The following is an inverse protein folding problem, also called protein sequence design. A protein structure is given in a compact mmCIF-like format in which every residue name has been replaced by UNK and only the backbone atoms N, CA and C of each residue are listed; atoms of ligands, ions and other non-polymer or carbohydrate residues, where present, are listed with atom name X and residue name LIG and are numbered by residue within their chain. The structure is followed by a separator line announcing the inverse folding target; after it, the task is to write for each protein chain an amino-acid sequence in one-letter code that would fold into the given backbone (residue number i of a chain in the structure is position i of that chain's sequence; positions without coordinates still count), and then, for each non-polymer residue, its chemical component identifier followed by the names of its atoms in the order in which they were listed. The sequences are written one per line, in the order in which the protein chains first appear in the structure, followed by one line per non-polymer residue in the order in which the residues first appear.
data_IF_811985616299
#
_entry.id   IF_811985616299
#
_cell.length_a   1.000
_cell.length_b   1.000
_cell.length_c   1.000
_cell.angle_alpha   90.00
_cell.angle_beta   90.00
_cell.angle_gamma   90.00
#
_symmetry.space_group_name_H-M   'P 1'
#
loop_
_entity.id
_entity.type
_entity.pdbx_description
1 polymer ?
#
# COMPACT_ATOMS: atom_id res chain seq x y z
N UNK A 1 1.18 -31.95 25.10
CA UNK A 1 1.86 -32.35 24.33
C UNK A 1 2.93 -33.44 25.03
N UNK A 2 2.82 -34.17 26.21
CA UNK A 2 3.90 -34.74 26.63
C UNK A 2 3.77 -35.58 25.90
N UNK A 3 2.88 -36.69 25.42
CA UNK A 3 2.68 -37.92 24.63
C UNK A 3 3.33 -37.73 23.81
N UNK A 4 4.14 -36.70 22.64
CA UNK A 4 4.83 -36.51 22.07
C UNK A 4 6.36 -36.77 22.00
N UNK A 5 6.83 -36.82 23.34
CA UNK A 5 7.92 -37.21 24.00
C UNK A 5 8.27 -39.10 24.16
N UNK A 6 7.05 -39.64 24.23
CA UNK A 6 7.11 -41.40 23.91
C UNK A 6 8.12 -41.31 22.61
N UNK A 7 7.64 -40.34 21.66
CA UNK A 7 8.01 -40.76 19.99
C UNK A 7 9.49 -40.32 19.62
N UNK A 8 9.95 -41.50 18.87
CA UNK A 8 11.28 -41.10 17.88
C UNK A 8 11.26 -39.57 18.14
N UNK A 9 12.78 -39.26 17.63
CA UNK A 9 13.30 -38.15 17.04
C UNK A 9 12.57 -37.80 15.52
N UNK A 10 12.48 -38.36 14.99
CA UNK A 10 12.38 -38.28 13.43
C UNK A 10 10.66 -38.05 13.61
N UNK A 11 9.64 -38.05 14.35
CA UNK A 11 8.40 -37.95 14.57
C UNK A 11 7.84 -36.70 15.09
N UNK A 12 8.99 -36.69 16.29
CA UNK A 12 8.69 -35.42 16.92
C UNK A 12 9.47 -34.22 16.59
N UNK A 13 10.73 -33.81 15.57
CA UNK A 13 10.59 -32.94 14.94
C UNK A 13 10.28 -33.37 13.04
N UNK A 14 8.97 -33.72 13.04
CA UNK A 14 8.58 -33.75 12.00
C UNK A 14 7.99 -32.37 11.87
N UNK A 15 7.63 -31.60 10.53
CA UNK A 15 7.02 -30.61 10.18
C UNK A 15 5.83 -30.02 10.56
N UNK A 16 4.77 -31.58 10.68
CA UNK A 16 3.83 -31.72 10.96
C UNK A 16 3.32 -31.41 12.27
N UNK A 17 4.65 -32.16 13.36
CA UNK A 17 4.20 -31.82 14.56
C UNK A 17 4.95 -30.41 15.08
N UNK A 18 5.88 -29.99 14.44
CA UNK A 18 5.88 -28.36 14.46
C UNK A 18 5.05 -27.01 14.03
N UNK A 19 4.27 -27.24 13.74
CA UNK A 19 2.79 -26.77 12.57
C UNK A 19 2.08 -26.98 13.63
N UNK A 20 1.61 -28.48 14.61
CA UNK A 20 0.83 -28.51 15.82
C UNK A 20 1.45 -27.56 16.67
N UNK A 21 2.47 -27.92 17.29
CA UNK A 21 2.97 -27.02 18.26
C UNK A 21 2.70 -25.89 18.24
N UNK A 22 3.03 -25.23 16.57
CA UNK A 22 2.57 -23.40 16.74
C UNK A 22 1.09 -23.38 16.66
N UNK A 23 -0.23 -24.26 15.94
CA UNK A 23 -0.88 -23.59 16.29
C UNK A 23 -1.66 -24.16 17.78
N UNK A 24 -0.80 -25.20 18.61
CA UNK A 24 -1.72 -25.29 19.61
C UNK A 24 -1.36 -23.67 20.70
N UNK A 25 0.29 -23.38 20.24
CA UNK A 25 0.54 -22.47 21.14
C UNK A 25 -0.14 -21.11 20.54
N UNK A 26 -0.78 -20.88 19.47
CA UNK A 26 -1.68 -19.41 19.27
C UNK A 26 -3.03 -19.40 19.52
N UNK A 27 -3.71 -20.96 19.66
CA UNK A 27 -5.23 -21.32 19.85
C UNK A 27 -5.21 -21.56 21.14
N UNK A 28 -4.17 -21.54 22.23
CA UNK A 28 -4.84 -21.87 23.35
C UNK A 28 -3.75 -21.67 24.21
N UNK A 29 -4.00 -21.25 25.45
CA UNK A 29 -3.18 -20.99 26.50
C UNK A 29 -3.49 -21.69 27.82
N UNK A 30 -2.26 -22.62 28.43
CA UNK A 30 -2.20 -23.42 29.21
C UNK A 30 -1.99 -22.77 30.31
N UNK A 31 -2.84 -22.82 31.61
CA UNK A 31 -2.47 -22.69 33.24
C UNK A 31 -2.02 -23.23 33.75
N UNK A 32 -1.36 -22.62 34.71
CA UNK A 32 -0.20 -23.38 35.63
C UNK A 32 -1.19 -24.68 36.81
N UNK A 33 -2.69 -24.15 36.74
CA UNK A 33 -3.02 -25.86 36.62
C UNK A 33 -3.39 -26.46 35.95
N UNK A 34 -2.55 -26.51 34.55
CA UNK A 34 -3.29 -27.61 33.60
C UNK A 34 -4.52 -27.42 32.87
N UNK A 35 -5.17 -26.65 33.53
CA UNK A 35 -6.40 -26.18 32.48
C UNK A 35 -6.15 -25.47 30.92
N UNK A 36 -6.57 -25.70 30.27
CA UNK A 36 -6.50 -25.06 28.69
C UNK A 36 -7.67 -24.31 28.40
N UNK A 37 -7.30 -23.18 28.45
CA UNK A 37 -8.08 -22.16 27.36
C UNK A 37 -7.98 -22.09 25.85
N UNK A 38 -9.23 -21.56 25.29
CA UNK A 38 -9.00 -20.90 23.86
C UNK A 38 -8.82 -19.28 23.81
N UNK A 39 -7.68 -19.25 23.34
CA UNK A 39 -7.27 -17.45 23.29
C UNK A 39 -8.77 -16.71 22.47
N UNK A 40 -8.80 -15.88 23.55
CA UNK A 40 -9.96 -14.87 22.61
C UNK A 40 -9.99 -13.74 21.81
N UNK A 41 -8.63 -13.71 21.78
CA UNK A 41 -8.39 -12.56 21.23
C UNK A 41 -6.83 -13.06 20.15
N UNK A 42 -6.53 -13.42 18.85
CA UNK A 42 -6.00 -13.45 17.97
C UNK A 42 -4.80 -12.72 17.81
N UNK A 43 -3.21 -12.49 17.84
CA UNK A 43 -2.53 -11.68 17.02
C UNK A 43 -2.72 -12.18 15.48
N UNK A 44 -2.19 -10.59 14.56
CA UNK A 44 -1.84 -10.76 13.09
C UNK A 44 -1.17 -12.05 13.30
N UNK A 45 -1.30 -12.85 11.74
CA UNK A 45 -0.33 -13.74 11.45
C UNK A 45 -0.98 -15.52 11.90
N UNK A 46 -2.05 -15.49 13.00
CA UNK A 46 -2.45 -16.88 13.45
C UNK A 46 -2.70 -17.62 12.47
N UNK A 47 -2.46 -19.20 12.80
CA UNK A 47 -2.92 -20.16 11.67
C UNK A 47 -4.08 -20.36 12.14
N UNK A 48 -4.97 -20.32 11.06
CA UNK A 48 -6.58 -20.76 11.34
C UNK A 48 -7.15 -21.81 10.69
N UNK A 49 -6.29 -22.38 9.60
CA UNK A 49 -6.10 -23.70 8.94
C UNK A 49 -5.45 -24.24 9.02
N UNK A 50 -4.85 -25.31 9.97
CA UNK A 50 -3.59 -26.28 9.60
C UNK A 50 -3.17 -27.00 8.43
N UNK A 51 -4.13 -27.14 7.39
CA UNK A 51 -4.08 -27.84 5.73
C UNK A 51 -3.61 -26.79 5.43
N UNK A 52 -3.42 -25.52 5.43
CA UNK A 52 -2.80 -24.31 4.75
C UNK A 52 -2.17 -23.48 5.84
N UNK A 53 -1.26 -23.39 6.20
CA UNK A 53 -0.89 -22.60 7.52
C UNK A 53 0.21 -20.97 6.52
N UNK A 54 0.09 -21.59 5.47
CA UNK A 54 0.47 -19.63 4.49
C UNK A 54 -1.19 -18.73 4.53
N UNK A 55 -2.11 -19.11 4.82
CA UNK A 55 -3.15 -18.52 5.16
C UNK A 55 -3.74 -18.26 6.35
N UNK A 56 -3.12 -17.17 6.67
CA UNK A 56 -3.04 -16.71 8.48
C UNK A 56 -3.93 -15.30 8.24
N UNK A 57 -4.48 -15.09 9.33
CA UNK A 57 -5.53 -14.41 9.70
C UNK A 57 -4.67 -13.04 9.81
N UNK A 58 -5.16 -11.61 9.41
CA UNK A 58 -4.46 -10.37 9.45
C UNK A 58 -5.89 -9.45 9.70
N UNK A 59 -5.85 -8.89 10.15
CA UNK A 59 -6.77 -7.59 10.46
C UNK A 59 -6.22 -5.91 9.87
N UNK A 60 -7.00 -4.62 9.00
CA UNK A 60 -6.06 -3.70 9.57
C UNK A 60 -7.53 -2.74 9.83
N UNK A 61 -7.06 -1.58 10.29
CA UNK A 61 -7.98 -0.63 11.07
C UNK A 61 -8.42 -0.86 12.33
N UNK A 62 -9.35 0.08 12.93
CA UNK A 62 -9.74 0.03 14.61
C UNK A 62 -11.36 0.25 14.52
N UNK A 63 -11.71 0.52 15.47
CA UNK A 63 -13.90 0.33 15.75
C UNK A 63 -14.40 -0.40 14.65
N UNK A 64 -15.19 0.95 14.58
CA UNK A 64 -16.46 0.28 13.04
C UNK A 64 -15.09 -0.06 11.48
N UNK A 65 -13.74 0.53 11.32
CA UNK A 65 -13.04 0.31 10.27
C UNK A 65 -12.54 -0.68 10.35
N UNK A 66 -12.34 -1.49 11.32
CA UNK A 66 -12.07 -2.82 11.50
C UNK A 66 -11.76 -3.57 10.52
N UNK A 67 -11.65 -4.03 9.48
CA UNK A 67 -11.84 -5.43 8.21
C UNK A 67 -10.49 -5.71 8.79
N UNK A 68 -11.07 -7.56 8.67
CA UNK A 68 -10.31 -9.45 8.85
C UNK A 68 -10.44 -9.74 7.38
N UNK A 69 -9.66 -10.63 7.65
CA UNK A 69 -9.45 -11.55 6.70
C UNK A 69 -8.36 -12.55 6.92
N UNK A 70 -8.68 -13.84 6.23
CA UNK A 70 -7.68 -15.25 6.04
C UNK A 70 -7.16 -15.44 4.55
N UNK A 71 -5.89 -15.41 5.00
CA UNK A 71 -5.31 -15.22 3.56
C UNK A 71 -4.30 -14.64 2.94
N UNK A 72 -4.62 -13.67 1.88
CA UNK A 72 -2.63 -13.09 1.09
C UNK A 72 -3.83 -11.70 1.05
N UNK A 73 -2.69 -10.96 0.70
CA UNK A 73 -2.45 -9.97 -0.07
C UNK A 73 -2.22 -9.79 -1.49
N UNK A 74 -2.77 -8.98 -2.39
CA UNK A 74 -2.12 -8.96 -3.55
C UNK A 74 -1.97 -7.81 -3.78
N UNK A 75 -0.60 -6.98 -4.56
CA UNK A 75 0.06 -5.91 -5.10
C UNK A 75 -0.44 -5.93 -6.37
N UNK A 76 -1.22 -5.20 -7.50
CA UNK A 76 -1.02 -4.87 -8.99
C UNK A 76 -0.59 -3.71 -9.19
N UNK A 77 0.18 -3.62 -10.44
CA UNK A 77 0.91 -2.72 -11.03
C UNK A 77 0.11 -2.57 -12.24
N UNK A 78 0.14 -1.63 -13.19
CA UNK A 78 -0.64 -1.58 -14.86
C UNK A 78 0.35 -0.52 -15.34
N UNK A 79 0.12 -0.20 -16.89
CA UNK A 79 0.41 0.67 -17.53
C UNK A 79 -0.89 1.89 -17.40
N UNK A 80 0.09 3.21 -17.47
CA UNK A 80 -1.53 4.04 -17.77
C UNK A 80 -1.51 4.02 -18.97
N UNK A 81 -3.06 4.05 -19.72
CA UNK A 81 -3.72 4.25 -20.87
C UNK A 81 -3.04 6.07 -22.02
N UNK A 82 -2.53 5.73 -22.56
CA UNK A 82 -2.52 7.36 -23.09
C UNK A 82 -3.26 7.90 -24.08
N UNK A 83 -3.30 8.82 -24.52
CA UNK A 83 -3.95 9.76 -25.82
C UNK A 83 -4.69 9.07 -26.72
N UNK A 84 -3.00 8.49 -26.96
CA UNK A 84 -3.44 7.29 -28.72
C UNK A 84 -3.87 6.07 -28.22
N UNK A 85 -3.20 5.40 -27.22
CA UNK A 85 -3.66 4.26 -27.09
C UNK A 85 -4.42 3.93 -25.59
N UNK A 86 -5.84 3.84 -25.40
CA UNK A 86 -6.32 3.62 -24.55
C UNK A 86 -6.18 2.71 -23.80
N UNK A 87 -5.36 1.51 -23.98
CA UNK A 87 -5.42 0.22 -23.53
C UNK A 87 -4.66 0.32 -22.34
N UNK A 88 -4.59 -0.58 -21.28
CA UNK A 88 -4.17 -0.69 -19.86
C UNK A 88 -3.47 -2.24 -19.84
N UNK A 89 -2.02 -2.34 -19.81
CA UNK A 89 -1.71 -3.78 -19.07
C UNK A 89 -1.50 -3.86 -17.91
N UNK A 90 -1.40 -4.95 -17.52
CA UNK A 90 -0.54 -5.14 -16.10
C UNK A 90 0.89 -5.75 -16.21
N UNK A 91 1.73 -4.96 -15.42
CA UNK A 91 2.68 -5.37 -15.68
C UNK A 91 3.74 -5.62 -14.47
N UNK A 92 2.93 -5.85 -13.50
CA UNK A 92 3.20 -7.01 -12.33
C UNK A 92 2.05 -7.08 -11.54
N UNK A 93 2.61 -8.45 -10.56
CA UNK A 93 1.26 -8.93 -10.12
C UNK A 93 2.19 -9.48 -8.57
N UNK A 94 2.55 -9.33 -7.83
CA UNK A 94 2.79 -9.46 -5.96
C UNK A 94 2.23 -9.98 -5.46
N UNK A 95 2.42 -11.33 -5.10
CA UNK A 95 1.31 -12.35 -3.87
C UNK A 95 2.09 -12.15 -2.85
N UNK A 96 1.70 -11.06 -1.45
CA UNK A 96 2.17 -11.19 0.04
C UNK A 96 1.54 -12.14 1.03
N UNK A 97 1.90 -12.35 2.19
CA UNK A 97 1.08 -13.05 3.26
C UNK A 97 0.42 -11.80 3.96
N UNK A 98 -0.67 -12.27 4.58
CA UNK A 98 -1.99 -11.04 5.01
C UNK A 98 -1.09 -10.29 6.09
N UNK A 99 0.46 -11.08 6.91
CA UNK A 99 0.84 -10.07 7.54
C UNK A 99 1.62 -9.14 7.63
N UNK A 100 2.16 -9.01 6.24
CA UNK A 100 3.09 -8.14 5.20
C UNK A 100 2.53 -6.79 5.21
N UNK A 101 3.47 -5.89 5.47
CA UNK A 101 3.31 -4.56 5.25
C UNK A 101 3.15 -4.02 4.16
N UNK A 102 1.81 -3.37 4.16
CA UNK A 102 1.94 -2.02 2.80
C UNK A 102 3.31 -1.53 2.47
N UNK A 103 3.54 -1.01 3.04
CA UNK A 103 5.02 -0.45 2.91
C UNK A 103 6.33 -1.18 2.14
N UNK A 104 6.33 -2.41 1.89
CA UNK A 104 7.11 -3.49 1.39
C UNK A 104 6.23 -3.53 0.08
N UNK A 105 5.16 -2.97 -0.12
CA UNK A 105 4.80 -3.55 -1.35
C UNK A 105 4.78 -3.20 -2.87
N UNK A 106 5.41 -1.93 -2.47
CA UNK A 106 6.17 -0.89 -3.68
C UNK A 106 7.91 -1.22 -4.07
N UNK A 107 8.34 -1.27 -3.00
CA UNK A 107 9.57 -2.60 -3.81
C UNK A 107 9.70 -3.25 -3.53
N UNK A 108 8.75 -4.65 -3.29
CA UNK A 108 8.90 -5.68 -4.34
C UNK A 108 8.37 -5.42 -5.59
N UNK A 109 6.88 -4.93 -5.79
CA UNK A 109 6.56 -4.38 -7.04
C UNK A 109 7.54 -4.20 -8.09
N UNK A 110 8.37 -3.27 -7.76
CA UNK A 110 9.52 -2.48 -8.70
C UNK A 110 10.85 -3.53 -8.61
N UNK A 111 10.95 -4.34 -8.34
CA UNK A 111 11.82 -5.35 -7.70
C UNK A 111 11.41 -6.35 -8.50
N UNK A 112 9.73 -6.89 -8.87
CA UNK A 112 9.47 -7.51 -9.87
C UNK A 112 9.38 -7.17 -10.92
N UNK A 113 8.99 -5.83 -11.38
CA UNK A 113 9.14 -5.39 -13.15
C UNK A 113 10.69 -5.57 -13.43
N UNK A 114 11.69 -5.45 -12.38
CA UNK A 114 13.01 -5.25 -12.98
C UNK A 114 12.98 -6.87 -13.15
N UNK A 115 12.63 -7.90 -12.08
CA UNK A 115 13.54 -8.99 -12.84
C UNK A 115 12.45 -10.32 -13.44
N UNK A 116 11.59 -8.76 -14.24
CA UNK A 116 10.49 -9.42 -15.53
C UNK A 116 11.35 -8.58 -16.80
N UNK A 117 12.09 -7.59 -16.31
CA UNK A 117 12.92 -6.96 -17.30
C UNK A 117 12.20 -5.66 -18.12
N UNK A 118 11.10 -5.43 -17.34
CA UNK A 118 10.68 -4.08 -17.66
C UNK A 118 11.55 -2.49 -17.28
N UNK A 119 11.48 -1.98 -18.53
CA UNK A 119 12.25 -0.70 -17.71
C UNK A 119 11.91 0.19 -16.63
N UNK A 120 12.42 0.37 -16.11
CA UNK A 120 12.05 1.80 -15.06
C UNK A 120 11.05 2.62 -15.60
N UNK A 121 10.02 3.06 -14.64
CA UNK A 121 8.65 3.54 -14.69
C UNK A 121 9.63 4.98 -14.50
N UNK A 122 8.59 5.61 -15.55
CA UNK A 122 9.06 7.52 -15.51
C UNK A 122 8.53 7.74 -14.50
N UNK A 123 7.26 7.34 -14.13
CA UNK A 123 6.06 8.19 -13.40
C UNK A 123 5.83 7.01 -12.62
N UNK A 124 5.15 6.80 -11.40
CA UNK A 124 4.58 5.79 -10.91
C UNK A 124 3.24 6.37 -10.15
N UNK A 125 2.29 5.74 -10.14
CA UNK A 125 0.51 6.14 -9.56
C UNK A 125 0.18 5.65 -8.44
N UNK A 126 0.29 6.12 -7.33
CA UNK A 126 0.20 5.15 -5.82
C UNK A 126 -0.98 6.24 -5.05
N UNK A 127 -1.45 5.06 -4.13
CA UNK A 127 -2.31 5.62 -3.37
C UNK A 127 -1.15 6.00 -2.11
N UNK A 128 -2.02 6.64 -1.07
CA UNK A 128 -1.22 7.59 0.03
C UNK A 128 -0.29 7.29 0.99
N UNK A 129 -0.74 5.41 1.62
CA UNK A 129 0.11 4.81 1.99
C UNK A 129 1.65 4.38 1.65
N UNK A 130 1.98 4.23 0.26
CA UNK A 130 3.03 4.42 -0.55
C UNK A 130 4.19 5.66 -0.35
N UNK A 131 3.08 6.66 -0.17
CA UNK A 131 3.83 8.01 -0.24
C UNK A 131 4.64 8.26 1.07
N UNK A 132 5.81 8.67 1.18
CA UNK A 132 6.71 9.50 2.49
C UNK A 132 7.56 10.03 1.77
N UNK A 133 7.98 11.79 2.62
CA UNK A 133 9.27 12.28 2.46
C UNK A 133 10.49 11.04 2.10
N UNK A 134 10.44 9.80 2.40
CA UNK A 134 11.91 9.22 2.09
C UNK A 134 11.64 8.44 0.72
N UNK A 135 10.97 8.13 0.82
CA UNK A 135 9.94 7.54 -0.69
C UNK A 135 10.09 8.48 -1.94
N UNK A 136 9.93 9.28 -1.48
CA UNK A 136 9.75 10.54 -2.72
C UNK A 136 11.15 11.00 -3.01
N UNK A 137 12.08 11.19 -2.03
CA UNK A 137 13.45 11.36 -2.27
C UNK A 137 13.92 10.32 -2.98
N UNK A 138 13.95 9.14 -2.54
CA UNK A 138 14.59 7.93 -3.22
C UNK A 138 14.03 7.65 -4.36
N UNK A 139 12.48 8.07 -4.96
CA UNK A 139 12.24 8.00 -6.07
C UNK A 139 13.05 9.48 -7.47
N UNK A 140 13.05 10.36 -6.69
CA UNK A 140 13.55 11.59 -7.76
C UNK A 140 15.47 11.19 -7.55
N UNK A 141 15.99 10.67 -6.65
CA UNK A 141 17.52 10.02 -7.08
C UNK A 141 17.59 9.22 -7.66
N UNK A 142 16.39 8.10 -8.23
CA UNK A 142 16.85 7.20 -9.02
C UNK A 142 16.40 7.59 -10.16
N UNK A 143 16.11 8.54 -10.54
CA UNK A 143 15.36 9.65 -11.64
C UNK A 143 14.15 9.05 -12.45
N UNK A 144 13.20 8.98 -11.37
CA UNK A 144 11.87 8.62 -11.65
C UNK A 144 10.89 9.81 -10.55
N UNK A 145 9.81 9.54 -11.44
CA UNK A 145 8.76 10.13 -9.74
C UNK A 145 7.71 9.52 -9.50
N UNK A 146 7.85 9.64 -8.06
CA UNK A 146 6.30 8.46 -7.15
C UNK A 146 5.42 9.56 -7.28
N UNK A 147 4.46 9.23 -7.64
CA UNK A 147 2.96 10.38 -7.72
C UNK A 147 1.96 9.39 -6.76
N UNK A 148 1.39 10.78 -5.95
CA UNK A 148 0.65 10.32 -4.81
C UNK A 148 0.05 11.04 -3.84
N UNK A 149 -0.54 11.03 -3.12
CA UNK A 149 -1.04 11.95 -2.19
C UNK A 149 0.20 12.03 -0.69
N UNK A 150 0.01 13.27 -0.12
CA UNK A 150 0.81 13.31 1.02
C UNK A 150 0.11 12.78 1.97
N UNK A 151 0.13 12.37 3.16
CA UNK A 151 -0.45 12.54 4.20
C UNK A 151 -0.77 13.75 4.61
N UNK A 152 -0.98 14.94 5.41
CA UNK A 152 -0.90 15.35 6.31
C UNK A 152 -0.73 15.88 7.40
N UNK A 153 -0.07 16.16 8.24
CA UNK A 153 0.75 16.47 9.51
C UNK A 153 -0.34 16.26 10.90
N UNK A 154 0.12 15.54 11.67
CA UNK A 154 -0.91 14.96 12.96
C UNK A 154 -1.10 16.52 13.89
N UNK A 155 -2.69 16.31 13.82
CA UNK A 155 -3.23 17.40 14.30
C UNK A 155 -2.89 17.16 16.03
N UNK A 156 -1.92 18.53 16.36
CA UNK A 156 -1.81 18.38 17.73
C UNK A 156 -3.25 19.39 18.66
N UNK A 157 -3.51 18.76 19.16
CA UNK A 157 -4.50 19.28 20.56
C UNK A 157 -4.01 20.89 20.88
N UNK A 158 -4.81 21.71 20.94
CA UNK A 158 -4.71 23.01 20.97
C UNK A 158 -3.52 23.72 19.68
N UNK A 159 -3.48 23.20 18.77
CA UNK A 159 -2.98 24.18 17.64
C UNK A 159 -4.41 24.50 16.21
N UNK A 160 -4.01 25.92 15.91
CA UNK A 160 -5.34 25.92 14.99
C UNK A 160 -4.61 25.28 13.64
N UNK A 161 -5.10 25.52 12.33
CA UNK A 161 -4.74 24.52 11.65
C UNK A 161 -3.68 25.77 10.50
N UNK A 162 -3.76 26.82 10.82
CA UNK A 162 -3.19 28.14 9.66
C UNK A 162 -1.89 27.64 10.96
N UNK A 163 -1.37 26.91 12.32
CA UNK A 163 -0.54 27.32 12.75
C UNK A 163 0.07 25.43 13.22
N UNK A 164 -0.07 24.74 11.67
CA UNK A 164 0.26 23.22 11.92
C UNK A 164 1.92 23.84 10.90
N UNK A 165 2.57 22.46 11.02
CA UNK A 165 3.82 22.13 10.70
C UNK A 165 3.73 23.02 9.10
N UNK A 166 2.72 22.60 8.37
CA UNK A 166 2.67 22.78 7.09
C UNK A 166 2.40 24.48 6.37
N UNK A 167 2.29 24.93 8.24
CA UNK A 167 1.97 26.21 7.17
C UNK A 167 3.78 26.98 7.67
N UNK A 168 4.95 26.15 8.22
CA UNK A 168 5.91 26.77 8.44
C UNK A 168 6.91 26.23 7.10
N UNK A 169 7.69 27.25 6.87
CA UNK A 169 8.77 27.06 5.63
C UNK A 169 9.98 26.60 6.32
N UNK A 170 10.28 25.44 6.07
CA UNK A 170 11.45 24.61 6.70
C UNK A 170 12.61 24.40 5.71
N UNK A 171 13.46 24.67 6.20
CA UNK A 171 14.71 23.87 4.95
C UNK A 171 15.74 23.30 6.46
N UNK A 172 16.03 22.30 6.19
CA UNK A 172 16.88 21.07 6.65
C UNK A 172 17.98 21.37 6.10
N UNK A 173 18.34 21.57 5.22
CA UNK A 173 19.56 22.01 4.38
C UNK A 173 19.96 23.55 4.90
N UNK A 174 19.21 24.41 5.06
CA UNK A 174 20.03 25.56 5.53
C UNK A 174 19.81 25.88 6.91
N UNK A 175 19.13 24.85 7.74
CA UNK A 175 19.19 24.73 9.41
C UNK A 175 18.78 25.92 9.31
N UNK A 176 17.37 26.02 8.39
CA UNK A 176 16.38 27.40 9.07
C UNK A 176 14.75 26.97 9.00
N UNK A 177 14.18 27.56 9.80
CA UNK A 177 12.41 27.81 9.76
C UNK A 177 11.91 29.48 9.76
N UNK A 178 10.92 29.14 8.75
CA UNK A 178 9.85 30.69 9.00
C UNK A 178 8.65 30.14 9.29
N UNK A 179 7.92 31.05 10.43
CA UNK A 179 6.92 30.89 10.45
C UNK A 179 5.95 31.61 9.36
N UNK A 180 4.43 31.37 9.89
CA UNK A 180 3.50 32.17 9.36
C UNK A 180 3.73 33.85 9.21
N UNK A 181 4.04 34.61 10.49
CA UNK A 181 4.08 35.81 10.40
C UNK A 181 5.85 36.11 10.14
N UNK A 182 6.25 35.43 9.48
CA UNK A 182 7.80 35.63 8.62
C UNK A 182 8.59 35.73 9.57
N UNK A 183 8.07 35.54 11.38
CA UNK A 183 9.63 35.41 11.62
C UNK A 183 10.73 34.01 11.43
N UNK A 184 11.93 34.24 11.74
CA UNK A 184 12.83 33.70 10.80
C UNK A 184 13.43 32.77 12.78
N UNK A 185 13.63 31.07 12.34
CA UNK A 185 14.37 30.78 13.46
C UNK A 185 15.66 30.13 12.81
N UNK A 186 17.24 29.75 13.03
CA UNK A 186 18.25 29.09 12.58
C UNK A 186 18.58 28.38 13.73
N UNK A 187 17.88 28.32 15.11
CA UNK A 187 18.29 27.64 16.38
C UNK A 187 17.43 25.85 16.08
N UNK A 188 18.66 25.32 15.06
CA UNK A 188 18.17 23.83 14.48
C UNK A 188 19.09 22.99 15.33
N UNK A 189 18.66 21.99 16.06
CA UNK A 189 19.70 20.92 16.57
C UNK A 189 19.08 19.63 15.38
N UNK A 190 20.21 18.65 15.54
CA UNK A 190 19.55 17.25 14.86
C UNK A 190 19.84 16.49 15.99
N UNK A 191 18.67 15.81 16.05
CA UNK A 191 18.79 14.34 16.82
C UNK A 191 18.53 12.81 16.39
N UNK A 192 19.11 12.29 16.49
CA UNK A 192 19.47 10.86 16.04
C UNK A 192 18.89 9.85 17.43
N UNK A 193 17.75 9.39 16.82
CA UNK A 193 17.55 7.83 17.66
C UNK A 193 18.17 7.13 17.41
N UNK A 194 19.25 6.95 19.09
CA UNK A 194 19.96 5.35 18.85
C UNK A 194 19.42 4.14 18.00
N UNK A 195 18.47 3.88 18.72
CA UNK A 195 17.50 2.42 18.17
C UNK A 195 17.33 2.46 16.67
N UNK A 196 16.79 3.34 16.28
CA UNK A 196 16.04 3.34 14.45
C UNK A 196 16.98 3.89 13.99
N UNK A 197 18.11 4.68 14.11
CA UNK A 197 19.13 5.61 13.51
C UNK A 197 17.91 6.74 12.57
N UNK A 198 17.40 6.74 13.35
CA UNK A 198 16.01 8.01 12.91
C UNK A 198 16.15 9.16 12.74
N UNK A 199 16.58 10.04 11.54
CA UNK A 199 17.24 11.19 12.13
C UNK A 199 15.85 12.52 12.24
N UNK A 200 15.80 13.34 13.07
CA UNK A 200 14.39 14.59 12.94
C UNK A 200 15.55 15.57 13.73
N UNK A 201 15.05 16.83 12.70
CA UNK A 201 15.32 18.25 13.02
C UNK A 201 14.43 18.75 14.13
N UNK A 202 15.07 19.67 14.92
CA UNK A 202 14.56 20.31 16.10
C UNK A 202 14.94 21.93 15.78
N UNK A 203 13.45 22.44 15.43
CA UNK A 203 13.51 24.16 15.17
C UNK A 203 13.29 24.83 17.01
N UNK A 204 13.63 25.66 17.17
CA UNK A 204 12.50 26.76 18.04
C UNK A 204 12.79 28.10 17.64
N UNK A 205 11.74 28.16 18.00
CA UNK A 205 11.63 29.72 17.99
C UNK A 205 11.32 30.30 19.21
N UNK A 206 12.47 31.18 19.61
CA UNK A 206 12.70 32.18 20.63
C UNK A 206 11.97 33.25 21.47
N UNK A 207 12.72 34.42 21.63
CA UNK A 207 11.86 35.67 22.28
C UNK A 207 10.53 35.92 21.33
N UNK A 208 10.65 35.97 20.26
CA UNK A 208 9.96 36.44 19.42
C UNK A 208 8.76 35.64 19.41
N UNK A 209 8.62 34.66 19.99
CA UNK A 209 6.91 33.91 20.45
C UNK A 209 6.37 35.06 22.00
N UNK A 210 7.10 35.29 22.82
CA UNK A 210 6.76 35.98 24.07
C UNK A 210 5.82 36.97 23.65
N UNK A 211 5.98 37.98 23.02
CA UNK A 211 4.71 39.25 22.70
C UNK A 211 4.30 38.53 20.80
N UNK A 212 3.97 37.78 20.45
CA UNK A 212 3.39 37.28 19.48
C UNK A 212 1.74 37.50 19.41
N UNK A 213 1.11 38.09 18.72
CA UNK A 213 -0.31 38.39 18.98
C UNK A 213 -0.81 36.65 18.58
N UNK A 214 -0.38 35.84 17.87
CA UNK A 214 -0.84 34.52 17.75
C UNK A 214 -0.61 33.81 18.46
N UNK A 215 0.44 33.69 19.65
CA UNK A 215 1.07 32.93 20.79
C UNK A 215 -0.11 31.75 21.35
N UNK A 216 -1.08 32.78 21.26
CA UNK A 216 -2.68 31.53 21.72
C UNK A 216 -3.03 30.33 21.25
N UNK A 217 -2.68 30.76 19.80
CA UNK A 217 -3.07 29.70 18.59
C UNK A 217 -1.89 28.63 18.14
N UNK A 218 -0.57 29.47 18.21
CA UNK A 218 0.54 28.90 17.76
C UNK A 218 1.07 27.96 18.26
N UNK A 219 1.66 28.68 19.84
CA UNK A 219 2.14 28.13 20.56
C UNK A 219 1.37 27.10 21.84
N UNK A 220 1.73 25.80 21.70
CA UNK A 220 0.83 24.50 22.36
C UNK A 220 1.16 25.42 24.12
N UNK A 221 -0.11 25.10 25.37
CA UNK A 221 0.27 25.93 26.40
C UNK A 221 1.10 25.27 27.49
N UNK A 222 1.80 24.30 26.92
CA UNK A 222 2.58 23.16 28.30
C UNK A 222 4.01 24.25 27.44
N UNK A 223 3.98 25.40 26.36
CA UNK A 223 5.52 25.65 26.15
C UNK A 223 5.97 26.79 25.94
N UNK A 224 7.21 27.38 26.45
CA UNK A 224 7.06 28.63 26.60
C UNK A 224 7.26 29.64 25.24
N UNK A 225 7.47 28.80 24.21
CA UNK A 225 7.87 29.23 23.10
C UNK A 225 7.72 28.18 21.74
N UNK A 226 7.84 28.31 20.22
CA UNK A 226 7.07 27.45 19.52
C UNK A 226 8.78 26.46 19.46
N UNK A 227 8.36 24.92 19.70
CA UNK A 227 9.32 24.13 18.73
C UNK A 227 8.88 23.05 17.81
N UNK A 228 9.48 22.63 17.13
CA UNK A 228 9.11 21.91 15.76
C UNK A 228 10.12 21.00 15.51
N UNK A 229 9.62 19.76 15.39
CA UNK A 229 10.11 18.09 15.11
C UNK A 229 9.64 18.28 13.80
N UNK A 230 10.99 17.99 12.84
CA UNK A 230 10.58 17.52 11.50
C UNK A 230 11.34 16.16 11.19
N UNK A 231 11.28 15.56 10.28
CA UNK A 231 12.42 14.09 9.69
C UNK A 231 13.24 14.70 8.56
N UNK A 232 14.16 13.78 8.63
CA UNK A 232 15.10 13.96 7.61
C UNK A 232 14.95 14.70 5.93
N UNK A 233 13.67 14.08 5.43
CA UNK A 233 12.72 14.32 4.79
C UNK A 233 11.54 14.95 4.16
N UNK A 234 11.94 16.00 5.36
CA UNK A 234 10.66 16.79 5.24
C UNK A 234 10.58 17.74 4.12
N UNK A 235 11.17 18.39 3.70
CA UNK A 235 11.18 19.34 2.00
C UNK A 235 10.60 18.55 1.25
N UNK A 236 10.58 17.42 1.12
CA UNK A 236 10.13 16.66 -0.29
C UNK A 236 9.19 16.19 0.29
N UNK A 237 8.49 16.28 1.38
CA UNK A 237 7.10 15.62 1.79
C UNK A 237 6.79 17.22 1.82
N UNK A 238 7.14 18.32 2.10
CA UNK A 238 6.40 19.16 2.39
C UNK A 238 5.71 19.91 0.95
N UNK A 239 7.33 19.71 -0.25
CA UNK A 239 7.04 20.01 -1.44
C UNK A 239 5.89 19.18 -1.87
N UNK A 240 5.91 18.27 -2.10
CA UNK A 240 3.91 17.33 -2.48
C UNK A 240 3.03 17.75 -2.17
N UNK A 241 3.11 18.29 -0.47
CA UNK A 241 2.06 18.60 0.29
C UNK A 241 1.18 20.26 -0.66
N UNK A 242 2.28 20.97 -1.32
CA UNK A 242 1.87 22.30 -1.52
C UNK A 242 1.40 21.95 -3.13
N UNK A 243 2.55 20.68 -3.68
CA UNK A 243 2.06 20.47 -5.10
C UNK A 243 0.68 20.06 -5.25
N UNK A 244 0.24 18.97 -4.19
CA UNK A 244 -1.18 18.51 -4.28
C UNK A 244 -2.27 19.63 -4.30
N UNK A 245 -2.04 20.22 -3.69
CA UNK A 245 -3.24 21.75 -4.49
C UNK A 245 -3.02 22.37 -5.52
N UNK A 246 -2.31 21.72 -6.01
CA UNK A 246 -2.38 22.54 -7.69
C UNK A 246 -3.48 21.44 -8.31
N UNK A 247 -3.84 22.59 -9.45
CA UNK A 247 -4.54 22.03 -10.35
C UNK A 247 -4.54 20.58 -11.36
N UNK A 248 -3.17 21.14 -12.05
CA UNK A 248 -2.66 20.37 -12.19
C UNK A 248 -2.15 18.76 -11.52
N UNK A 249 -1.70 18.59 -10.35
CA UNK A 249 -1.45 17.32 -9.41
C UNK A 249 -2.75 16.89 -9.04
N UNK A 250 -3.88 17.64 -9.27
CA UNK A 250 -5.40 17.33 -9.15
C UNK A 250 -5.79 16.53 -10.63
N UNK A 251 -5.24 17.11 -11.72
CA UNK A 251 -5.78 16.61 -13.09
C UNK A 251 -4.61 15.23 -13.41
N UNK A 252 -3.26 15.13 -12.82
CA UNK A 252 -2.27 14.13 -12.93
C UNK A 252 -3.24 12.54 -11.76
N UNK A 253 -3.54 13.11 -10.83
CA UNK A 253 -3.94 11.64 -9.81
C UNK A 253 -5.47 11.20 -10.04
N UNK A 254 -5.82 11.92 -11.77
CA UNK A 254 -6.79 11.15 -12.17
C UNK A 254 -6.58 9.64 -12.45
N UNK A 255 -5.56 9.81 -13.29
CA UNK A 255 -4.89 8.31 -13.65
C UNK A 255 -4.96 6.80 -12.65
N UNK A 256 -4.64 7.45 -11.12
CA UNK A 256 -4.94 6.23 -10.23
C UNK A 256 -6.26 5.76 -10.10
N UNK A 257 -7.19 6.40 -10.56
CA UNK A 257 -8.22 5.49 -10.84
C UNK A 257 -8.59 4.43 -11.37
N UNK A 258 -7.63 4.33 -12.47
CA UNK A 258 -7.63 3.45 -13.65
C UNK A 258 -7.60 2.18 -12.87
N UNK A 259 -6.45 1.69 -11.99
CA UNK A 259 -6.08 1.00 -11.17
C UNK A 259 -7.70 0.30 -10.30
N UNK A 260 -7.86 0.97 -9.88
CA UNK A 260 -9.01 0.47 -9.26
C UNK A 260 -10.05 -0.25 -10.34
N UNK A 261 -10.90 0.16 -11.21
CA UNK A 261 -11.00 -0.67 -12.38
C UNK A 261 -10.81 -1.98 -12.70
N UNK A 262 -9.03 -1.69 -12.80
CA UNK A 262 -7.88 -3.07 -13.35
C UNK A 262 -8.00 -4.29 -12.01
N UNK A 263 -8.32 -3.75 -10.59
CA UNK A 263 -8.47 -4.62 -9.45
C UNK A 263 -10.06 -5.11 -9.36
N UNK A 264 -11.08 -4.42 -9.72
CA UNK A 264 -12.45 -4.78 -9.93
C UNK A 264 -12.52 -5.74 -11.19
N UNK A 265 -11.86 -5.90 -12.07
CA UNK A 265 -11.84 -6.75 -13.35
C UNK A 265 -11.34 -7.97 -12.61
N UNK A 266 -10.30 -8.22 -12.09
CA UNK A 266 -9.64 -8.90 -11.45
C UNK A 266 -10.37 -9.53 -10.22
N UNK A 267 -10.83 -9.03 -9.80
CA UNK A 267 -12.08 -9.05 -8.36
C UNK A 267 -13.42 -10.29 -9.39
N UNK A 268 -13.54 -9.54 -10.04
CA UNK A 268 -14.79 -9.91 -10.50
C UNK A 268 -15.26 -10.65 -11.71
N UNK A 269 -14.22 -10.62 -12.46
CA UNK A 269 -14.06 -11.51 -14.17
C UNK A 269 -12.89 -12.50 -13.35
N UNK A 270 -12.07 -12.25 -13.07
CA UNK A 270 -11.03 -13.17 -12.89
C UNK A 270 -10.51 -14.25 -11.81
N UNK A 271 -11.58 -14.13 -10.71
CA UNK A 271 -12.06 -14.71 -8.92
C UNK A 271 -11.00 -14.39 -8.22
N UNK A 272 -9.83 -12.95 -8.53
CA UNK A 272 -8.77 -12.69 -7.35
C UNK A 272 -9.06 -12.67 -5.69
N UNK A 273 -10.00 -12.66 -5.74
CA UNK A 273 -11.15 -12.83 -4.30
C UNK A 273 -10.86 -14.18 -3.84
N UNK A 274 -10.41 -15.43 -4.47
CA UNK A 274 -10.70 -17.16 -4.58
C UNK A 274 -9.26 -17.87 -4.62
N UNK A 275 -9.28 -18.43 -3.24
CA UNK A 275 -7.59 -18.74 -3.40
C UNK A 275 -8.26 -20.35 -4.08
N UNK A 276 -7.78 -21.11 -5.06
CA UNK A 276 -8.16 -22.39 -5.58
C UNK A 276 -7.39 -23.37 -4.64
N UNK A 277 -6.21 -22.89 -4.71
CA UNK A 277 -4.97 -23.75 -4.31
C UNK A 277 -4.86 -23.44 -2.79
N UNK A 278 -4.12 -24.12 -1.88
CA UNK A 278 -3.39 -24.19 -0.90
C UNK A 278 -1.61 -24.05 -0.71
N UNK A 279 -1.22 -23.30 -0.11
CA UNK A 279 0.11 -22.85 0.50
C UNK A 279 0.52 -22.00 -1.02
N UNK A 280 1.34 -20.71 -0.09
CA UNK A 280 1.51 -19.33 -0.64
C UNK A 280 2.41 -19.60 -2.26
N UNK A 281 3.41 -21.11 -2.72
CA UNK A 281 3.88 -21.31 -4.39
C UNK A 281 2.65 -21.00 -5.22
N UNK A 282 1.21 -21.62 -4.85
CA UNK A 282 0.49 -21.54 -5.62
C UNK A 282 -0.73 -21.13 -5.66
N UNK A 283 -0.47 -20.00 -4.88
CA UNK A 283 -1.81 -18.78 -4.40
C UNK A 283 -0.58 -17.75 -5.86
N UNK A 284 0.45 -17.91 -5.49
CA UNK A 284 1.15 -17.01 -6.17
C UNK A 284 1.12 -17.14 -7.90
N UNK A 285 1.44 -18.80 -8.26
CA UNK A 285 1.52 -18.62 -9.90
C UNK A 285 -0.38 -18.73 -10.19
N UNK A 286 -1.07 -18.67 -9.54
CA UNK A 286 -2.60 -18.39 -9.70
C UNK A 286 -2.73 -17.13 -9.76
N UNK A 287 -2.44 -15.87 -9.02
CA UNK A 287 -2.52 -15.01 -9.49
C UNK A 287 -1.36 -14.16 -10.79
N UNK A 288 -0.54 -14.68 -10.99
CA UNK A 288 0.28 -14.47 -12.40
C UNK A 288 -0.76 -14.81 -13.41
N UNK A 289 -0.98 -15.93 -13.34
CA UNK A 289 -2.10 -16.76 -14.76
C UNK A 289 -3.31 -15.93 -14.90
N UNK A 290 -4.10 -15.24 -13.82
CA UNK A 290 -4.85 -14.18 -13.01
C UNK A 290 -4.51 -12.90 -14.06
N UNK A 291 -3.86 -12.79 -13.68
CA UNK A 291 -2.79 -11.27 -14.59
C UNK A 291 -2.52 -11.26 -16.29
N UNK A 292 -1.98 -12.58 -16.13
CA UNK A 292 -1.62 -13.17 -18.10
C UNK A 292 -3.20 -13.11 -18.37
N UNK A 293 -4.07 -13.49 -18.17
CA UNK A 293 -5.64 -13.93 -18.58
C UNK A 293 -5.78 -12.52 -19.07
N UNK A 294 -5.78 -11.57 -18.03
CA UNK A 294 -6.09 -10.53 -18.21
C UNK A 294 -6.00 -9.85 -19.57
N UNK A 295 -4.90 -9.86 -19.37
CA UNK A 295 -3.86 -8.99 -20.82
C UNK A 295 -3.98 -9.53 -21.35
N UNK A 296 -4.21 -11.04 -22.04
CA UNK A 296 -4.38 -11.37 -23.34
C UNK A 296 -5.76 -11.02 -23.80
N UNK A 297 -6.75 -11.08 -22.47
CA UNK A 297 -8.02 -10.34 -22.97
C UNK A 297 -8.05 -9.16 -23.64
N UNK A 298 -7.13 -7.93 -22.81
CA UNK A 298 -7.00 -7.10 -23.16
C UNK A 298 -6.28 -6.68 -24.35
N UNK A 299 -5.19 -7.56 -24.48
CA UNK A 299 -4.76 -7.30 -25.80
C UNK A 299 -5.14 -8.31 -27.58
N UNK A 300 -6.52 -8.81 -27.13
CA UNK A 300 -7.35 -9.22 -28.13
C UNK A 300 -8.32 -7.64 -28.31
N UNK A 301 -8.80 -7.55 -27.35
CA UNK A 301 -10.02 -6.46 -27.14
C UNK A 301 -8.74 -5.58 -28.60
N UNK A 302 -7.80 -5.11 -28.02
CA UNK A 302 -6.60 -4.32 -28.85
C UNK A 302 -6.66 -4.23 -30.41
N UNK A 303 -6.48 -5.69 -30.55
CA UNK A 303 -6.38 -6.68 -32.06
C UNK A 303 -7.69 -6.11 -32.72
N UNK A 304 -8.74 -6.25 -32.02
CA UNK A 304 -9.61 -6.52 -32.73
C UNK A 304 -10.29 -5.02 -33.14
N UNK A 305 -10.47 -3.92 -31.86
CA UNK A 305 -10.36 -2.51 -32.15
C UNK A 305 -9.78 -1.88 -32.86
N UNK A 306 -8.37 -2.17 -33.40
CA UNK A 306 -7.34 -1.78 -34.22
C UNK A 306 -8.05 -2.12 -35.84
N UNK A 307 -8.13 -3.56 -35.64
CA UNK A 307 -9.07 -4.55 -37.21
C UNK A 307 -10.02 -3.87 -37.50
N UNK A 308 -11.36 -3.56 -36.77
CA UNK A 308 -12.32 -3.06 -37.16
C UNK A 308 -12.44 -1.70 -37.03
N UNK A 309 -11.40 -0.97 -36.81
CA UNK A 309 -11.52 0.57 -36.55
C UNK A 309 -10.66 1.27 -38.26
N UNK A 310 -9.98 0.18 -38.85
CA UNK A 310 -9.57 0.76 -39.28
C UNK A 310 -10.66 0.41 -41.25
N UNK A 311 -11.22 -1.12 -40.74
CA UNK A 311 -12.71 -0.97 -41.32
C UNK A 311 -13.41 0.08 -41.84
N UNK A 312 -13.28 0.85 -40.75
CA UNK A 312 -14.47 1.82 -40.51
C UNK A 312 -14.51 3.07 -41.33
N UNK A 313 -13.03 3.31 -41.15
CA UNK A 313 -12.69 4.51 -41.63
C UNK A 313 -12.50 4.45 -43.30
N UNK A 314 -11.78 2.88 -43.77
CA UNK A 314 -12.07 2.63 -45.20
C UNK A 314 -14.13 2.52 -45.79
N UNK A 315 -15.04 2.26 -44.89
CA UNK A 315 -16.09 2.37 -45.10
C UNK A 315 -16.83 3.46 -45.06
N UNK A 316 -16.66 4.76 -44.64
CA UNK A 316 -17.50 5.95 -43.70
C UNK A 316 -18.69 5.44 -43.01
N UNK A 317 -19.04 4.63 -42.16
CA UNK A 317 -19.82 3.64 -41.47
C UNK A 317 -19.94 4.69 -39.76
N UNK A 318 -20.54 5.53 -39.56
CA UNK A 318 -20.79 6.33 -38.23
C UNK A 318 -21.73 5.26 -37.65
N UNK A 319 -21.19 4.04 -36.63
CA UNK A 319 -22.20 3.27 -35.74
C UNK A 319 -21.66 2.65 -34.68
N UNK A 320 -22.19 2.40 -33.26
CA UNK A 320 -21.26 2.29 -32.44
C UNK A 320 -21.88 0.50 -32.34
N UNK A 321 -20.49 -0.33 -32.31
CA UNK A 321 -20.24 -1.83 -32.20
C UNK A 321 -21.07 -2.56 -31.53
N UNK A 322 -21.91 -3.23 -32.22
CA UNK A 322 -22.30 -4.25 -31.21
C UNK A 322 -21.93 -4.96 -30.05
N UNK A 323 -21.36 -4.91 -29.18
CA UNK A 323 -20.78 -5.66 -27.88
C UNK A 323 -21.41 -6.62 -27.78
N UNK A 324 -22.48 -7.17 -27.96
CA UNK A 324 -23.29 -8.49 -27.69
C UNK A 324 -22.57 -9.61 -27.94
N UNK A 325 -22.28 -9.66 -29.32
CA UNK A 325 -21.62 -10.57 -29.64
C UNK A 325 -20.26 -11.50 -29.99
N UNK A 326 -19.77 -10.57 -28.73
CA UNK A 326 -18.38 -11.15 -28.26
C UNK A 326 -18.26 -11.40 -26.79
N UNK A 327 -19.40 -10.91 -26.11
CA UNK A 327 -19.67 -11.17 -24.55
C UNK A 327 -20.07 -12.35 -24.69
N UNK A 328 -20.50 -13.23 -25.37
CA UNK A 328 -20.53 -14.69 -25.05
C UNK A 328 -19.66 -15.63 -25.18
N UNK A 329 -18.67 -15.11 -26.22
CA UNK A 329 -17.29 -15.95 -26.04
C UNK A 329 -16.42 -15.53 -24.48
N UNK A 330 -16.35 -14.86 -24.06
CA UNK A 330 -15.49 -14.83 -23.11
C UNK A 330 -16.88 -14.98 -21.49
N UNK A 331 -17.81 -15.31 -21.53
CA UNK A 331 -18.45 -15.78 -20.15
C UNK A 331 -18.34 -17.41 -20.04
N UNK A 332 -17.83 -17.99 -19.77
CA UNK A 332 -17.88 -19.35 -19.33
C UNK A 332 -16.80 -19.81 -18.63
N UNK A 333 -16.39 -19.33 -17.31
CA UNK A 333 -15.60 -19.99 -15.82
C UNK A 333 -16.67 -19.25 -15.05
N UNK A 334 -17.77 -20.73 -14.41
CA UNK A 334 -18.31 -20.18 -13.25
C UNK A 334 -17.63 -20.23 -11.89
N UNK A 335 -17.01 -19.57 -11.44
CA UNK A 335 -16.28 -19.78 -9.89
C UNK A 335 -16.96 -20.53 -9.13
N UNK A 336 -18.19 -20.69 -8.59
CA UNK A 336 -19.23 -20.56 -7.87
C UNK A 336 -19.56 -22.15 -7.44
N UNK A 337 -18.60 -23.23 -7.73
CA UNK A 337 -19.05 -24.56 -7.16
C UNK A 337 -18.29 -25.10 -5.98
N UNK A 338 -17.59 -24.45 -5.54
CA UNK A 338 -16.75 -25.16 -4.74
C UNK A 338 -16.63 -23.99 -3.33
N UNK A 339 -16.18 -24.72 -2.26
CA UNK A 339 -16.50 -23.27 -0.98
C UNK A 339 -14.90 -22.41 -0.54
N UNK A 340 -15.66 -21.29 0.21
CA UNK A 340 -14.86 -20.31 0.11
C UNK A 340 -13.85 -20.09 0.67
N UNK A 341 -13.28 -19.05 0.33
CA UNK A 341 -11.90 -18.48 0.69
C UNK A 341 -11.69 -17.03 0.28
N UNK A 342 -11.46 -16.15 1.18
CA UNK A 342 -11.35 -14.80 0.78
C UNK A 342 -9.72 -13.86 0.75
N UNK A 343 -9.88 -13.28 -0.39
CA UNK A 343 -8.40 -12.42 -0.41
C UNK A 343 -8.86 -11.04 0.11
N UNK A 344 -8.10 -10.32 0.75
CA UNK A 344 -8.92 -8.87 1.26
C UNK A 344 -7.96 -8.17 0.03
#
# INVERSE_FOLDING_TARGET
MEWLEALGAEVREAKGVALLREVFSQQYEVEQSGKIESVKVHATGVVTNPHDPDAQWSAKGQGKQKKDWVGYKVQVAETVASQEDQSSFITSVVTQRATESDDAGLPATLQKQQTLGLEQPTEMYTDGAYISGRAIQEAKEAGWELVGPAQPSASRAGLEKEYRIEAFDISITERKAVCPDGKTSTNCSKLTEEKSAKVTYRFEFGSQCHDCAHRAACVPSAQPHRTILVGAYHEALQQRRRDQQSEEFQLQMHQRNAIEGTISELVRSHGLRRARYKGFAKVDLQNQFIAAACNMKRWVRKLLGTAFGAQKEDLGLSGAFPWGVLADFFVQIDPRSFPERKFA
#
